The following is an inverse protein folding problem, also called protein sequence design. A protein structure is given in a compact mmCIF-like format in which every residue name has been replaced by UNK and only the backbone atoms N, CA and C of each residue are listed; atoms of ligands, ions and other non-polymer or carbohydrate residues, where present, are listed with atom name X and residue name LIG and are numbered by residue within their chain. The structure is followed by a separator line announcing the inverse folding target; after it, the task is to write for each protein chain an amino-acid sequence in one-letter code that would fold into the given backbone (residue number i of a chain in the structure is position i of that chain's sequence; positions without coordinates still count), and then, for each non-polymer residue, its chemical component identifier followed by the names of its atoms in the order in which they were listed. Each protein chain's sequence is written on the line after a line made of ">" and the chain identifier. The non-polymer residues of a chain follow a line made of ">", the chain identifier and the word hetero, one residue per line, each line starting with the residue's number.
data_IF_054584094569
#
_entry.id   IF_054584094569
#
_cell.length_a   1.000
_cell.length_b   1.000
_cell.length_c   1.000
_cell.angle_alpha   90.00
_cell.angle_beta   90.00
_cell.angle_gamma   90.00
#
_symmetry.space_group_name_H-M   'P 1'
#
loop_
_entity.id
_entity.type
_entity.pdbx_description
1 polymer ?
#
# COMPACT_ATOMS: atom_id res chain seq x y z
N UNK A 1 8.53 13.57 18.75
CA UNK A 1 8.90 12.19 17.76
C UNK A 1 8.57 12.68 16.81
N UNK A 2 8.64 12.74 15.25
CA UNK A 2 8.14 12.08 14.24
C UNK A 2 7.31 11.11 13.87
N UNK A 3 6.04 11.40 13.50
CA UNK A 3 5.33 10.58 12.73
C UNK A 3 5.23 10.97 12.16
N UNK A 4 4.36 9.64 11.10
CA UNK A 4 4.00 9.49 9.70
C UNK A 4 3.52 8.49 9.27
N UNK A 5 3.09 8.72 7.79
CA UNK A 5 1.85 7.56 7.29
C UNK A 5 2.85 7.17 6.22
N UNK A 6 2.42 5.78 5.77
CA UNK A 6 2.48 4.88 4.36
C UNK A 6 1.32 5.06 3.98
N UNK A 7 0.99 5.15 2.73
CA UNK A 7 -0.20 4.85 2.04
C UNK A 7 0.46 3.97 0.90
N UNK A 8 -0.16 2.40 0.79
CA UNK A 8 -0.29 1.79 -0.28
C UNK A 8 -1.49 1.63 -1.29
N UNK A 9 -0.73 1.81 -2.69
CA UNK A 9 -1.62 2.40 -3.61
C UNK A 9 -1.90 0.68 -4.47
N UNK A 10 -2.95 -0.20 -4.36
CA UNK A 10 -3.26 -1.59 -4.65
C UNK A 10 -3.92 -1.58 -5.89
N UNK A 11 -3.55 -1.39 -7.46
CA UNK A 11 -4.13 -1.20 -8.45
C UNK A 11 -5.07 -2.94 -8.43
N UNK A 12 -5.81 -2.84 -9.51
CA UNK A 12 -6.96 -4.24 -9.48
C UNK A 12 -6.63 -4.31 -11.10
N UNK A 13 -5.89 -4.89 -11.33
CA UNK A 13 -5.48 -5.16 -13.13
C UNK A 13 -6.14 -6.67 -13.45
N UNK A 14 -7.03 -5.75 -14.68
CA UNK A 14 -8.36 -7.03 -15.27
C UNK A 14 -7.67 -7.66 -16.14
N UNK A 15 -8.47 -8.62 -16.76
CA UNK A 15 -7.54 -9.25 -17.87
C UNK A 15 -7.33 -8.94 -19.10
N UNK A 16 -7.05 -7.71 -19.66
CA UNK A 16 -6.14 -7.23 -20.63
C UNK A 16 -5.25 -6.83 -19.88
N UNK A 17 -5.06 -6.36 -18.86
CA UNK A 17 -3.64 -5.95 -18.02
C UNK A 17 -4.21 -4.37 -17.83
N UNK A 18 -5.45 -3.91 -18.08
CA UNK A 18 -6.22 -2.79 -18.01
C UNK A 18 -6.45 -2.25 -16.61
N UNK A 19 -5.45 -0.98 -15.81
CA UNK A 19 -6.13 -0.59 -14.42
C UNK A 19 -7.60 -0.45 -14.35
N UNK A 20 -8.07 -1.11 -13.43
CA UNK A 20 -9.71 -1.09 -13.07
C UNK A 20 -9.90 -0.16 -12.39
N UNK A 21 -9.23 -0.44 -11.77
CA UNK A 21 -9.17 0.72 -9.89
C UNK A 21 -7.94 0.12 -9.06
N UNK A 22 -7.48 1.55 -8.00
CA UNK A 22 -6.99 1.64 -7.16
C UNK A 22 -7.21 2.33 -5.96
N UNK A 23 -7.10 0.93 -5.14
CA UNK A 23 -7.12 1.14 -3.74
C UNK A 23 -6.24 1.66 -2.80
N UNK A 24 -6.62 2.24 -2.12
CA UNK A 24 -5.54 2.70 -1.38
C UNK A 24 -5.64 2.26 0.25
N UNK A 25 -4.78 2.17 0.73
CA UNK A 25 -4.16 1.69 2.49
C UNK A 25 -3.51 2.56 2.99
N UNK A 26 -3.94 2.94 3.68
CA UNK A 26 -3.13 3.69 4.90
C UNK A 26 -2.67 2.89 6.14
N UNK A 27 -1.34 3.59 6.59
CA UNK A 27 -0.41 3.23 8.20
C UNK A 27 0.04 3.85 8.90
N UNK A 28 0.40 3.71 10.06
CA UNK A 28 1.44 4.45 10.65
C UNK A 28 2.69 3.86 9.94
N UNK A 29 4.18 4.66 10.13
CA UNK A 29 5.09 4.40 9.72
C UNK A 29 5.73 3.56 11.40
N UNK A 30 6.66 2.88 11.14
CA UNK A 30 7.30 2.42 12.26
C UNK A 30 8.05 3.46 12.92
N UNK A 31 7.71 4.51 13.65
CA UNK A 31 8.91 5.50 13.90
C UNK A 31 8.60 4.98 15.41
N UNK A 32 9.47 6.18 16.30
CA UNK A 32 10.49 6.64 15.72
C UNK A 32 11.44 5.94 15.36
N UNK A 33 11.99 6.72 13.80
CA UNK A 33 13.10 5.86 13.10
C UNK A 33 14.75 7.20 13.21
N UNK A 34 15.89 6.90 14.11
CA UNK A 34 16.42 7.49 14.55
C UNK A 34 17.72 7.79 13.05
N UNK A 35 18.41 8.90 13.30
CA UNK A 35 18.95 8.86 12.22
C UNK A 35 20.15 7.69 12.17
N UNK A 36 19.78 7.58 10.91
CA UNK A 36 21.29 6.65 9.86
C UNK A 36 20.85 5.12 10.50
N UNK A 37 19.57 5.33 11.23
CA UNK A 37 18.78 3.99 11.46
C UNK A 37 17.46 3.70 10.63
N UNK A 38 17.64 1.74 10.01
CA UNK A 38 16.59 1.80 9.43
C UNK A 38 15.81 1.02 9.97
N UNK A 39 14.03 0.44 9.61
CA UNK A 39 13.43 0.07 10.49
C UNK A 39 12.63 -0.68 9.38
N UNK A 40 12.80 -2.59 9.52
CA UNK A 40 11.39 -2.92 8.84
C UNK A 40 9.98 -3.26 9.49
N UNK A 41 8.69 -2.70 8.64
CA UNK A 41 7.90 -3.14 9.11
C UNK A 41 6.74 -4.29 7.88
N UNK A 42 6.70 -5.58 7.99
CA UNK A 42 5.75 -5.94 7.28
C UNK A 42 4.30 -5.47 7.93
N UNK A 43 3.51 -5.08 6.65
CA UNK A 43 1.60 -4.36 6.71
C UNK A 43 1.23 -5.48 5.73
N UNK A 44 -0.08 -5.75 6.22
CA UNK A 44 -1.26 -5.83 5.86
C UNK A 44 -2.48 -4.96 5.21
N UNK A 45 -2.41 -5.48 3.70
CA UNK A 45 -2.56 -4.67 2.68
C UNK A 45 -4.41 -5.85 2.18
N UNK A 46 -5.58 -5.23 2.79
CA UNK A 46 -6.87 -6.07 2.31
C UNK A 46 -7.00 -5.52 1.26
N UNK A 47 -7.81 -6.33 0.27
CA UNK A 47 -8.63 -5.61 -0.55
C UNK A 47 -10.07 -6.70 -0.67
N UNK A 48 -11.24 -6.37 -0.78
CA UNK A 48 -12.47 -7.28 -0.63
C UNK A 48 -12.56 -8.10 -1.85
N UNK A 49 -12.40 -8.72 -1.59
CA UNK A 49 -12.52 -9.99 -3.14
C UNK A 49 -13.88 -9.40 -4.06
N UNK A 50 -14.88 -9.12 -3.61
CA UNK A 50 -15.99 -8.39 -4.86
C UNK A 50 -15.16 -7.47 -5.21
N UNK A 51 -14.30 -7.17 -5.63
CA UNK A 51 -13.69 -6.02 -6.20
C UNK A 51 -12.31 -6.36 -6.75
N UNK A 52 -12.05 -7.96 -6.76
CA UNK A 52 -11.37 -8.64 -7.41
C UNK A 52 -11.91 -10.00 -8.62
N UNK A 53 -12.93 -9.28 -9.16
CA UNK A 53 -13.36 -10.08 -10.26
C UNK A 53 -12.65 -11.58 -10.81
N UNK A 54 -13.23 -12.89 -11.01
CA UNK A 54 -12.25 -13.72 -11.55
C UNK A 54 -11.61 -13.60 -13.25
N UNK A 55 -10.23 -13.58 -13.24
CA UNK A 55 -9.18 -13.11 -14.29
C UNK A 55 -8.62 -11.87 -13.97
N UNK A 56 -9.00 -10.93 -12.95
CA UNK A 56 -8.38 -10.25 -12.22
C UNK A 56 -7.56 -10.15 -11.34
N UNK A 57 -6.48 -9.37 -11.12
CA UNK A 57 -5.23 -9.84 -9.65
C UNK A 57 -5.72 -8.43 -9.50
N UNK A 58 -4.61 -8.48 -8.33
CA UNK A 58 -3.85 -7.31 -7.53
C UNK A 58 -2.63 -7.22 -7.58
N UNK A 59 -2.00 -5.52 -7.56
CA UNK A 59 -0.49 -4.92 -7.94
C UNK A 59 -0.36 -4.23 -7.01
N UNK A 60 0.22 -4.10 -5.99
CA UNK A 60 0.67 -3.21 -5.17
C UNK A 60 1.99 -2.21 -5.63
N UNK A 61 1.65 -1.19 -6.19
CA UNK A 61 2.78 -0.55 -7.16
C UNK A 61 3.56 0.98 -6.54
N UNK A 62 2.53 1.66 -5.94
CA UNK A 62 2.80 2.92 -5.44
C UNK A 62 2.85 2.82 -4.03
N UNK A 63 3.69 3.25 -3.17
CA UNK A 63 4.47 3.20 -1.56
C UNK A 63 4.75 4.85 -1.84
N UNK A 64 3.72 5.49 -1.19
CA UNK A 64 4.23 6.96 -0.71
C UNK A 64 4.25 6.99 1.22
N UNK A 65 5.26 7.50 1.64
CA UNK A 65 5.68 7.77 2.96
C UNK A 65 5.77 9.51 3.08
N UNK A 66 5.05 9.89 4.32
CA UNK A 66 4.95 11.19 4.62
C UNK A 66 4.77 11.42 5.90
N UNK A 67 5.87 12.44 6.11
CA UNK A 67 6.02 12.88 7.70
C UNK A 67 4.96 13.95 8.27
N UNK A 68 4.81 13.97 9.35
CA UNK A 68 4.35 15.07 10.16
C UNK A 68 5.35 15.54 11.04
#
# INVERSE_FOLDING_TARGET
>A
MRSGTVTFATHVIGGLGVDWATLESTAPLPAPIDAGAARKKTYTVCVDAWRVPLGMHVETRDVTAAWK
#
